data_IF_426254558080
#
_entry.id   IF_426254558080
#
_cell.length_a   1.000
_cell.length_b   1.000
_cell.length_c   1.000
_cell.angle_alpha   90.00
_cell.angle_beta   90.00
_cell.angle_gamma   90.00
#
_symmetry.space_group_name_H-M   'P 1'
#
loop_
_entity.id
_entity.type
_entity.pdbx_description
1 polymer ?
#
# COMPACT_ATOMS: atom_id res chain seq x y z
N UNK A 1 -11.00 -1.20 12.82
CA UNK A 1 -10.34 -1.08 11.39
C UNK A 1 -8.98 -0.57 11.59
N UNK A 2 -7.49 -1.30 10.91
CA UNK A 2 -6.93 -0.86 10.70
C UNK A 2 -6.76 1.28 10.15
N UNK A 3 -6.44 2.13 10.41
CA UNK A 3 -6.50 3.87 10.32
C UNK A 3 -4.95 3.99 10.47
N UNK A 4 -4.86 5.12 9.58
CA UNK A 4 -4.02 5.91 10.15
C UNK A 4 -4.43 6.82 10.46
N UNK A 5 -3.68 7.64 10.63
CA UNK A 5 -4.04 9.50 11.79
C UNK A 5 -4.59 10.16 11.16
N UNK A 6 -5.40 10.12 9.81
CA UNK A 6 -6.41 11.24 9.33
C UNK A 6 -7.68 10.13 9.35
N UNK A 7 -7.61 8.79 9.70
CA UNK A 7 -8.63 7.70 9.38
C UNK A 7 -8.95 7.23 8.23
N UNK A 8 -7.91 7.14 7.43
CA UNK A 8 -8.24 6.88 6.27
C UNK A 8 -7.91 5.03 6.57
N UNK A 9 -8.87 4.10 5.88
CA UNK A 9 -8.04 2.76 5.74
C UNK A 9 -8.42 1.90 4.32
N UNK A 10 -8.02 1.26 4.50
CA UNK A 10 -7.75 0.25 2.88
C UNK A 10 -9.21 -0.64 2.81
N UNK A 11 -9.71 -0.08 1.52
CA UNK A 11 -10.88 -1.07 1.11
C UNK A 11 -10.78 -1.11 -0.11
N UNK A 12 -10.99 -2.79 -0.63
CA UNK A 12 -10.92 -3.52 -1.68
C UNK A 12 -9.66 -4.33 -1.53
N UNK A 13 -9.36 -5.73 -1.60
CA UNK A 13 -8.65 -6.50 -1.58
C UNK A 13 -7.10 -6.30 -0.96
N UNK A 14 -7.31 -6.17 0.55
CA UNK A 14 -6.38 -6.10 1.86
C UNK A 14 -5.64 -7.17 1.73
N UNK A 15 -4.36 -6.40 1.64
CA UNK A 15 -3.49 -7.61 1.93
C UNK A 15 -2.08 -7.33 2.82
N UNK A 16 -2.15 -8.24 3.54
CA UNK A 16 -1.40 -8.27 4.66
C UNK A 16 0.12 -9.04 4.92
N UNK A 17 1.19 -8.32 5.09
CA UNK A 17 2.88 -9.06 5.50
C UNK A 17 3.26 -8.84 6.44
N UNK A 18 4.61 -9.40 6.92
CA UNK A 18 4.98 -9.01 8.67
C UNK A 18 6.71 -9.19 8.03
N UNK A 19 7.45 -8.65 9.12
CA UNK A 19 8.57 -8.54 9.13
C UNK A 19 9.02 -8.64 10.83
N UNK A 20 10.26 -8.86 11.04
CA UNK A 20 11.01 -9.24 12.19
C UNK A 20 11.40 -7.79 12.66
N UNK A 21 11.68 -6.65 11.86
CA UNK A 21 12.32 -5.60 11.79
C UNK A 21 11.72 -4.36 13.15
N UNK A 22 10.64 -5.09 13.44
CA UNK A 22 9.69 -3.81 14.92
C UNK A 22 9.97 -4.43 15.96
N UNK A 23 10.65 -5.23 16.83
CA UNK A 23 10.62 -5.39 17.69
C UNK A 23 9.89 -6.82 18.19
N UNK A 24 9.03 -6.85 19.48
CA UNK A 24 9.12 -8.01 19.60
C UNK A 24 7.76 -8.76 19.16
N UNK A 25 6.81 -7.76 18.44
CA UNK A 25 5.79 -7.84 17.46
C UNK A 25 6.25 -8.08 15.95
N UNK A 26 7.39 -7.52 15.84
CA UNK A 26 7.67 -7.19 14.52
C UNK A 26 6.82 -6.13 13.59
N UNK A 27 6.80 -5.88 12.15
CA UNK A 27 6.29 -4.80 11.84
C UNK A 27 4.87 -5.83 10.67
N UNK A 28 4.36 -5.51 10.84
CA UNK A 28 3.14 -5.55 10.25
C UNK A 28 2.76 -4.41 9.25
N UNK A 29 2.99 -4.98 7.38
CA UNK A 29 2.71 -3.97 6.09
C UNK A 29 1.13 -4.45 5.90
N UNK A 30 0.46 -3.12 5.54
CA UNK A 30 -1.26 -3.29 5.36
C UNK A 30 -1.28 -2.27 3.76
N UNK A 31 -1.58 -3.12 2.78
CA UNK A 31 -2.01 -2.23 1.90
C UNK A 31 -3.26 -2.90 0.76
N UNK A 32 -3.84 -2.15 -0.15
CA UNK A 32 -5.39 -2.75 -0.67
C UNK A 32 -5.59 -1.92 -1.71
N UNK A 33 -6.46 -2.46 -2.49
CA UNK A 33 -6.75 -1.90 -3.66
C UNK A 33 -6.96 0.03 -3.70
N UNK A 34 -7.71 0.56 -3.05
CA UNK A 34 -8.20 1.87 -2.38
C UNK A 34 -7.95 1.94 -1.12
N UNK A 35 -7.30 3.12 -1.14
CA UNK A 35 -7.30 4.18 -0.12
C UNK A 35 -8.61 4.98 -0.06
N UNK A 36 -9.25 4.44 1.55
CA UNK A 36 -10.35 5.79 1.31
C UNK A 36 -10.36 6.23 3.08
N UNK A 37 -11.14 7.80 2.60
CA UNK A 37 -10.92 8.25 3.31
C UNK A 37 -12.29 8.04 4.57
N UNK A 38 -12.66 9.05 5.81
CA UNK A 38 -13.28 8.68 6.68
C UNK A 38 -14.77 8.47 6.20
N UNK A 39 -15.26 9.48 5.19
CA UNK A 39 -16.66 8.78 4.53
C UNK A 39 -16.42 8.14 3.26
N UNK A 40 -15.83 7.41 3.32
CA UNK A 40 -15.68 5.96 1.81
C UNK A 40 -15.06 6.06 1.00
N UNK A 41 -14.95 7.61 0.52
CA UNK A 41 -14.89 8.55 -0.40
C UNK A 41 -13.55 8.11 -0.94
N UNK A 42 -12.62 7.79 -1.82
CA UNK A 42 -11.17 7.17 -2.30
C UNK A 42 -10.46 8.73 -2.04
N UNK A 43 -9.48 8.32 -0.87
CA UNK A 43 -8.33 9.45 -0.37
C UNK A 43 -7.61 9.33 -1.72
N UNK A 44 -6.46 11.23 -1.18
CA UNK A 44 -5.66 11.43 -2.46
C UNK A 44 -4.39 10.15 -2.59
N UNK A 45 -4.20 8.89 -1.41
CA UNK A 45 -3.20 8.21 -1.28
C UNK A 45 -3.32 7.18 -2.25
N UNK A 46 -4.52 7.16 -2.68
CA UNK A 46 -4.90 5.79 -3.34
C UNK A 46 -4.45 4.99 -4.83
N UNK A 47 -3.72 3.52 -4.44
CA UNK A 47 -3.00 3.40 -5.62
C UNK A 47 -1.28 3.50 -5.41
N UNK A 48 -0.88 4.26 -4.25
CA UNK A 48 0.66 4.36 -3.44
C UNK A 48 0.72 4.82 -2.76
N UNK A 49 -0.07 4.33 -1.42
CA UNK A 49 -0.07 4.01 -0.18
C UNK A 49 0.16 2.69 0.48
N UNK A 50 0.78 2.36 1.69
CA UNK A 50 0.75 1.36 2.07
C UNK A 50 0.94 1.91 3.86
N UNK A 51 0.43 0.81 4.74
CA UNK A 51 0.46 0.96 6.07
C UNK A 51 1.32 0.40 7.04
N UNK A 52 1.88 0.78 7.74
CA UNK A 52 2.70 -0.28 8.86
C UNK A 52 2.31 -0.28 10.30
N UNK A 53 2.43 -1.20 11.04
CA UNK A 53 2.30 -1.03 12.51
C UNK A 53 3.29 -2.18 13.45
N UNK A 54 4.00 -1.61 14.36
CA UNK A 54 4.90 -2.36 15.04
C UNK A 54 4.47 -2.93 16.73
N UNK A 55 3.35 -2.33 16.66
CA UNK A 55 2.05 -2.84 17.61
C UNK A 55 0.99 -3.87 17.39
N UNK A 56 1.49 -4.96 16.77
CA UNK A 56 0.43 -6.07 16.67
C UNK A 56 -0.48 -5.59 15.72
N UNK A 57 -0.84 -4.78 14.91
CA UNK A 57 -1.85 -4.51 14.87
C UNK A 57 -2.62 -3.26 15.52
N UNK A 58 -2.80 -3.35 16.01
CA UNK A 58 -3.33 -2.33 17.37
C UNK A 58 -3.17 -0.81 17.08
N UNK A 59 -4.30 0.32 17.60
CA UNK A 59 -3.63 1.71 17.12
C UNK A 59 -3.64 2.38 16.01
N UNK A 60 -2.62 3.64 15.31
CA UNK A 60 -3.16 4.27 14.63
C UNK A 60 -2.13 3.69 14.09
N UNK A 61 -1.98 3.46 12.54
CA UNK A 61 -0.79 2.78 11.80
C UNK A 61 -0.81 4.17 11.27
N UNK A 62 1.11 3.80 10.65
CA UNK A 62 1.80 4.51 9.78
C UNK A 62 1.40 4.60 8.62
N UNK A 63 1.36 5.59 7.61
CA UNK A 63 1.17 5.17 6.21
C UNK A 63 2.67 6.04 5.78
N UNK A 64 2.73 5.17 4.52
CA UNK A 64 4.16 5.22 3.70
C UNK A 64 4.01 5.23 2.25
N UNK A 65 4.82 6.25 1.37
CA UNK A 65 4.92 5.74 -0.25
C UNK A 65 4.80 4.46 -0.27
N UNK A 66 3.75 3.35 -1.22
CA UNK A 66 3.89 2.16 -1.75
C UNK A 66 5.39 2.38 -2.89
N UNK A 67 5.92 1.26 -3.24
CA UNK A 67 7.17 1.49 -3.84
C UNK A 67 6.21 1.33 -5.32
N UNK A 68 5.53 0.93 -5.70
CA UNK A 68 4.68 1.43 -6.81
C UNK A 68 3.97 2.05 -6.80
N UNK A 69 3.67 2.47 -8.11
CA UNK A 69 2.53 4.41 -7.40
C UNK A 69 1.07 3.88 -8.58
N UNK A 70 -0.15 3.84 -9.02
CA UNK A 70 -0.44 3.66 -9.86
C UNK A 70 -1.89 4.33 -10.22
N UNK A 71 -1.93 4.89 -10.83
CA UNK A 71 -2.65 6.30 -11.52
C UNK A 71 -4.38 5.69 -11.16
N UNK A 72 -5.42 6.69 -10.71
CA UNK A 72 -7.02 6.22 -11.99
C UNK A 72 -7.44 4.89 -10.96
N UNK A 73 -6.93 4.91 -9.50
CA UNK A 73 -7.26 3.28 -9.19
C UNK A 73 -8.60 3.28 -8.77
N UNK A 74 -9.58 2.79 -9.09
CA UNK A 74 -10.75 2.31 -8.63
C UNK A 74 -11.63 0.88 -8.52
N UNK A 75 -12.52 0.50 -8.43
CA UNK A 75 -12.83 -0.64 -8.14
C UNK A 75 -13.23 -1.14 -9.48
N UNK A 76 -12.04 -1.60 -9.58
CA UNK A 76 -11.67 -2.30 -11.54
C UNK A 76 -11.06 -3.24 -11.53
N UNK A 77 -11.07 -4.59 -12.27
CA UNK A 77 -10.66 -5.73 -11.76
C UNK A 77 -8.40 -6.11 -12.40
N UNK A 78 -8.11 -4.41 -12.42
CA UNK A 78 -6.89 -4.08 -12.73
C UNK A 78 -5.96 -3.48 -11.81
N UNK A 79 -6.35 -1.87 -12.10
CA UNK A 79 -5.33 -1.17 -11.39
C UNK A 79 -5.70 -1.10 -10.21
N UNK A 80 -4.63 -1.52 -9.73
CA UNK A 80 -4.10 -2.09 -8.16
C UNK A 80 -4.94 -2.85 -7.59
N UNK A 81 -5.47 -3.83 -8.31
CA UNK A 81 -6.37 -5.18 -7.74
C UNK A 81 -5.85 -5.86 -6.86
N UNK A 82 -4.71 -6.34 -6.29
CA UNK A 82 -4.34 -6.68 -5.54
C UNK A 82 -2.93 -6.91 -5.02
N UNK A 83 -2.29 -5.65 -4.97
CA UNK A 83 -0.66 -5.62 -4.29
C UNK A 83 -0.38 -6.60 -3.20
N UNK A 84 0.75 -7.24 -3.51
CA UNK A 84 1.85 -8.05 -2.65
C UNK A 84 2.53 -7.61 -2.65
N UNK A 85 2.89 -7.81 -1.18
CA UNK A 85 4.15 -7.41 -0.25
C UNK A 85 4.62 -8.37 0.11
N UNK A 86 6.49 -7.77 -0.03
CA UNK A 86 7.64 -8.82 0.47
C UNK A 86 8.52 -7.79 1.73
N UNK A 87 8.25 -7.67 2.63
CA UNK A 87 8.93 -6.78 3.71
C UNK A 87 10.70 -7.55 3.60
N UNK A 88 11.57 -6.70 4.02
CA UNK A 88 13.26 -6.96 4.01
C UNK A 88 12.71 -7.71 5.56
N UNK A 89 14.02 -8.76 6.08
CA UNK A 89 13.76 -9.25 7.50
C UNK A 89 14.28 -7.82 8.29
N UNK A 90 14.84 -6.90 8.09
CA UNK A 90 15.03 -5.83 9.20
C UNK A 90 13.37 -4.75 9.04
N UNK A 91 12.39 -4.80 7.98
CA UNK A 91 11.16 -4.27 7.81
C UNK A 91 11.72 -2.46 7.31
N UNK A 92 12.79 -2.42 6.96
CA UNK A 92 12.82 -1.12 6.32
C UNK A 92 12.36 -0.90 4.69
N UNK A 93 12.53 -2.16 4.28
CA UNK A 93 12.52 -2.12 2.80
C UNK A 93 11.16 -2.86 2.59
N UNK A 94 10.66 -3.02 1.09
CA UNK A 94 9.53 -3.89 0.71
C UNK A 94 9.52 -3.86 -0.72
N UNK A 95 9.39 -5.49 -1.50
CA UNK A 95 9.43 -5.47 -2.57
C UNK A 95 7.69 -5.49 -2.68
N UNK A 96 7.08 -4.46 -3.85
CA UNK A 96 5.56 -4.56 -4.15
C UNK A 96 5.62 -5.40 -5.27
N UNK A 97 4.57 -5.99 -5.30
CA UNK A 97 4.47 -6.54 -6.73
C UNK A 97 2.58 -6.03 -6.70
N UNK A 98 1.95 -5.04 -8.04
CA UNK A 98 1.05 -4.38 -8.17
C UNK A 98 0.35 -4.68 -9.61
N UNK A 99 -0.78 -4.54 -10.13
CA UNK A 99 -1.46 -4.42 -11.62
C UNK A 99 -1.54 -3.26 -12.00
N UNK A 100 -1.57 -3.15 -13.36
CA UNK A 100 -2.13 -1.85 -13.91
C UNK A 100 -2.52 -2.00 -15.60
N UNK A 101 -3.07 -1.61 -16.12
CA UNK A 101 -3.63 -1.30 -17.60
C UNK A 101 -2.05 -0.73 -18.14
N UNK A 102 -1.47 -1.51 -19.22
CA UNK A 102 -0.46 -0.90 -19.84
C UNK A 102 -0.83 -0.19 -20.95
N UNK A 103 -0.31 0.20 -22.32
CA UNK A 103 -0.52 1.20 -22.80
C UNK A 103 -1.60 0.35 -23.97
N UNK A 104 -1.14 -0.55 -24.26
CA UNK A 104 -2.55 -1.55 -25.43
C UNK A 104 -3.71 -1.92 -24.41
N UNK A 105 -3.58 -1.43 -22.95
CA UNK A 105 -5.02 -1.70 -22.51
C UNK A 105 -5.10 -2.70 -21.45
N UNK A 106 -3.61 -3.79 -21.82
CA UNK A 106 -3.62 -5.52 -21.20
C UNK A 106 -3.32 -5.07 -19.59
N UNK A 107 -3.65 -5.99 -18.60
CA UNK A 107 -3.44 -5.89 -17.74
C UNK A 107 -1.99 -6.49 -16.81
N UNK A 108 -0.95 -5.92 -16.23
CA UNK A 108 -0.03 -6.22 -15.99
C UNK A 108 0.45 -6.21 -14.67
N UNK A 109 1.16 -6.84 -14.39
CA UNK A 109 2.17 -6.99 -13.04
C UNK A 109 3.39 -6.03 -13.19
N UNK A 110 3.38 -5.19 -12.38
CA UNK A 110 4.25 -4.23 -12.30
C UNK A 110 5.39 -4.05 -10.52
N UNK A 111 6.21 -4.19 -11.09
CA UNK A 111 7.08 -4.47 -9.31
C UNK A 111 8.35 -3.28 -8.73
N UNK A 112 8.32 -3.14 -7.85
CA UNK A 112 9.29 -2.39 -7.09
C UNK A 112 9.52 -2.97 -5.52
N UNK A 113 11.00 -2.37 -5.57
CA UNK A 113 11.80 -2.38 -4.64
C UNK A 113 11.63 -0.90 -3.67
N UNK A 114 11.00 -0.68 -2.36
CA UNK A 114 11.52 0.64 -1.91
C UNK A 114 11.74 0.84 -0.61
N UNK A 115 12.24 1.68 -0.50
CA UNK A 115 12.41 1.98 1.02
C UNK A 115 11.23 2.49 2.09
N UNK A 116 11.07 2.31 3.27
CA UNK A 116 9.88 3.22 4.19
C UNK A 116 9.81 4.35 4.06
N UNK A 117 9.39 5.20 3.03
CA UNK A 117 9.07 6.42 3.15
C UNK A 117 8.08 7.07 4.12
N UNK A 118 8.14 7.90 5.60
CA UNK A 118 6.74 8.28 5.53
C UNK A 118 6.00 9.56 4.99
N UNK A 119 4.61 9.12 5.07
CA UNK A 119 3.86 10.00 3.92
C UNK A 119 2.96 9.16 3.26
N UNK A 120 1.96 9.65 2.41
CA UNK A 120 1.83 9.50 1.01
C UNK A 120 2.45 9.58 0.19
N UNK A 121 2.11 8.64 -1.53
CA UNK A 121 2.53 9.40 -2.45
C UNK A 121 1.76 10.07 -3.14
N UNK A 122 2.32 11.74 -3.84
CA UNK A 122 0.63 12.27 -4.08
C UNK A 122 0.60 11.68 -5.90
N UNK A 123 -0.51 11.65 -5.76
CA UNK A 123 -1.50 11.14 -7.42
C UNK A 123 -0.52 11.66 -8.20
N UNK A 124 0.55 10.27 -8.88
CA UNK A 124 1.30 10.94 -9.78
C UNK A 124 2.32 9.52 -10.25
N UNK A 125 2.66 8.89 -11.61
CA UNK A 125 3.27 8.28 -12.34
C UNK A 125 3.97 8.01 -11.56
N UNK A 126 4.95 6.78 -11.19
CA UNK A 126 6.14 6.38 -11.10
C UNK A 126 6.01 4.61 -11.48
N UNK A 127 5.87 4.57 -12.98
CA UNK A 127 6.52 3.67 -13.45
C UNK A 127 8.00 3.50 -13.76
N UNK A 128 8.31 2.37 -12.92
CA UNK A 128 9.84 1.81 -13.53
C UNK A 128 9.63 0.92 -14.45
#
# INVERSE_FOLDING_TARGET
>A
MPTDAAGEHFAHTPTLAWSAGGGREGTLFLTGQMLADQSGAAAPGTGGTLFTSTSGGRGTWQAHQAPVSVSDVRNDPCPNYSPALLPSPDGHRVLEITTDYDESGSCRAYSALGTLTPGKSPIGRTTS
#
